data_IF_733715402843
#
_entry.id   IF_733715402843
#
_cell.length_a   1.000
_cell.length_b   1.000
_cell.length_c   1.000
_cell.angle_alpha   90.00
_cell.angle_beta   90.00
_cell.angle_gamma   90.00
#
_symmetry.space_group_name_H-M   'P 1'
#
loop_
_entity.id
_entity.type
_entity.pdbx_description
1 polymer ?
#
# COMPACT_ATOMS: atom_id res chain seq x y z
N UNK A 1 14.46 -19.76 25.94
CA UNK A 1 14.99 -18.77 24.63
C UNK A 1 13.97 -19.82 23.58
N UNK A 2 13.48 -19.33 22.50
CA UNK A 2 13.31 -20.31 21.31
C UNK A 2 14.72 -20.21 20.42
N UNK A 3 15.24 -21.34 19.68
CA UNK A 3 16.41 -21.70 19.01
C UNK A 3 16.29 -20.68 17.68
N UNK A 4 16.87 -20.37 16.76
CA UNK A 4 16.76 -19.60 15.72
C UNK A 4 16.11 -20.35 14.32
N UNK A 5 16.17 -21.76 14.43
CA UNK A 5 15.27 -22.19 13.58
C UNK A 5 13.52 -22.18 13.51
N UNK A 6 13.54 -22.38 15.70
CA UNK A 6 12.03 -21.80 16.22
C UNK A 6 11.37 -20.56 15.67
N UNK A 7 12.64 -19.87 15.78
CA UNK A 7 12.17 -18.25 15.73
C UNK A 7 11.90 -17.91 13.61
N UNK A 8 12.81 -18.80 12.94
CA UNK A 8 12.59 -18.99 11.66
C UNK A 8 11.10 -19.33 11.28
N UNK A 9 10.45 -20.49 11.54
CA UNK A 9 9.61 -20.61 11.78
C UNK A 9 7.97 -19.93 12.56
N UNK A 10 8.38 -19.20 13.20
CA UNK A 10 7.68 -18.60 14.01
C UNK A 10 7.52 -16.94 12.78
N UNK A 11 8.45 -16.80 12.48
CA UNK A 11 8.42 -15.18 11.39
C UNK A 11 7.80 -15.93 10.39
N UNK A 12 7.73 -17.21 9.34
CA UNK A 12 6.84 -17.63 8.83
C UNK A 12 5.61 -17.22 8.73
N UNK A 13 4.80 -17.92 9.91
CA UNK A 13 3.83 -17.79 10.91
C UNK A 13 3.24 -16.54 10.78
N UNK A 14 4.40 -15.48 11.29
CA UNK A 14 3.79 -14.06 11.70
C UNK A 14 3.51 -13.54 10.08
N UNK A 15 4.24 -13.54 8.76
CA UNK A 15 4.23 -13.11 7.82
C UNK A 15 2.77 -13.67 6.75
N UNK A 16 2.79 -14.95 7.48
CA UNK A 16 1.24 -15.60 7.22
C UNK A 16 0.43 -14.74 7.92
N UNK A 17 0.10 -14.00 9.03
CA UNK A 17 -0.76 -13.57 9.69
C UNK A 17 -1.61 -14.59 10.28
N UNK A 18 -0.65 -15.52 10.83
CA UNK A 18 -1.48 -16.39 11.77
C UNK A 18 -0.69 -16.87 13.06
N UNK A 19 0.11 -15.90 13.67
CA UNK A 19 0.36 -15.51 14.77
C UNK A 19 -0.86 -15.10 15.54
N UNK A 20 -0.22 -15.84 17.22
CA UNK A 20 -0.65 -14.89 18.08
C UNK A 20 -0.95 -14.48 19.16
N UNK A 21 -0.62 -13.23 19.54
CA UNK A 21 -0.84 -12.13 20.77
C UNK A 21 0.73 -12.57 21.60
N UNK A 22 0.34 -13.79 22.24
CA UNK A 22 1.72 -14.61 22.72
C UNK A 22 2.87 -14.66 21.84
N UNK A 23 3.13 -15.56 20.86
CA UNK A 23 3.43 -15.71 19.82
C UNK A 23 4.56 -14.60 19.75
N UNK A 24 3.92 -13.36 18.88
CA UNK A 24 4.39 -12.08 18.72
C UNK A 24 5.28 -11.72 19.76
N UNK A 25 5.22 -11.50 21.18
CA UNK A 25 5.47 -11.04 22.13
C UNK A 25 6.63 -11.70 21.88
N UNK A 26 7.11 -13.22 22.00
CA UNK A 26 8.42 -13.89 21.63
C UNK A 26 8.83 -13.70 20.48
N UNK A 27 8.70 -12.99 19.43
CA UNK A 27 9.24 -12.57 18.18
C UNK A 27 10.02 -10.98 18.57
N UNK A 28 9.38 -10.25 19.60
CA UNK A 28 9.63 -8.96 20.03
C UNK A 28 10.51 -9.03 20.61
N UNK A 29 10.51 -9.78 21.76
CA UNK A 29 11.44 -10.02 23.13
C UNK A 29 12.60 -10.81 22.42
N UNK A 30 12.55 -11.89 20.70
CA UNK A 30 13.85 -11.88 20.21
C UNK A 30 14.16 -10.78 19.76
N UNK A 31 13.70 -10.46 18.58
CA UNK A 31 14.47 -9.22 17.77
C UNK A 31 14.70 -8.29 18.72
N UNK A 32 14.53 -7.66 19.90
CA UNK A 32 14.93 -6.68 20.52
C UNK A 32 16.72 -6.72 21.50
N UNK A 33 16.95 -8.42 21.47
CA UNK A 33 17.93 -8.60 22.32
C UNK A 33 19.29 -9.33 21.62
N UNK A 34 18.42 -9.67 20.56
CA UNK A 34 19.42 -10.68 19.48
C UNK A 34 20.21 -9.77 18.63
N UNK A 35 21.51 -10.47 18.26
CA UNK A 35 22.38 -10.21 16.88
C UNK A 35 21.79 -10.90 16.48
N UNK A 36 21.48 -10.15 14.57
CA UNK A 36 20.28 -11.06 13.48
C UNK A 36 21.49 -10.66 12.45
N UNK A 37 21.35 -11.97 11.96
CA UNK A 37 22.11 -12.26 10.78
C UNK A 37 21.45 -11.58 9.86
N UNK A 38 22.30 -11.01 8.33
CA UNK A 38 21.81 -9.77 7.65
C UNK A 38 20.64 -9.72 6.62
N UNK A 39 20.74 -11.31 6.45
CA UNK A 39 18.88 -11.47 6.06
C UNK A 39 17.66 -11.18 6.54
N UNK A 40 17.53 -10.98 7.70
CA UNK A 40 16.51 -10.49 8.91
C UNK A 40 16.91 -9.23 9.62
N UNK A 41 17.73 -8.19 9.28
CA UNK A 41 18.08 -6.72 9.62
C UNK A 41 16.57 -6.00 9.21
N UNK A 42 16.11 -6.26 8.59
CA UNK A 42 15.01 -5.35 7.80
C UNK A 42 13.28 -5.90 8.48
N UNK A 43 13.47 -7.10 8.96
CA UNK A 43 12.58 -7.84 10.03
C UNK A 43 12.88 -7.36 11.31
N UNK A 44 14.29 -6.70 12.05
CA UNK A 44 14.64 -6.36 13.19
C UNK A 44 13.84 -5.14 13.21
N UNK A 45 14.38 -4.19 12.68
CA UNK A 45 13.85 -2.55 12.60
C UNK A 45 12.62 -2.77 12.60
N UNK A 46 12.01 -3.67 11.64
CA UNK A 46 9.98 -3.19 12.10
C UNK A 46 9.73 -3.94 13.13
N UNK A 47 10.16 -4.94 13.70
CA UNK A 47 9.67 -5.47 15.02
C UNK A 47 9.99 -4.70 16.35
N UNK A 48 11.48 -3.67 16.08
CA UNK A 48 11.40 -2.94 17.29
C UNK A 48 10.26 -1.64 17.09
N UNK A 49 10.01 -1.24 15.73
CA UNK A 49 8.82 0.13 15.84
C UNK A 49 8.03 -0.62 15.87
N UNK A 50 7.22 -1.71 16.00
CA UNK A 50 6.15 -2.61 17.02
C UNK A 50 6.22 -2.66 18.38
N UNK A 51 7.06 -2.30 18.41
CA UNK A 51 7.29 -2.65 19.98
C UNK A 51 7.42 -1.39 20.52
N UNK A 52 7.68 -0.32 20.01
CA UNK A 52 8.06 0.75 20.42
C UNK A 52 6.42 1.46 20.41
N UNK A 53 5.60 0.40 20.10
CA UNK A 53 4.30 1.19 19.60
C UNK A 53 3.68 2.49 18.30
N UNK A 54 4.72 2.14 17.39
CA UNK A 54 4.32 2.59 16.28
C UNK A 54 4.43 4.05 16.64
N UNK A 55 5.84 4.65 17.00
CA UNK A 55 5.38 6.39 17.09
C UNK A 55 4.99 6.80 15.49
N UNK A 56 4.49 8.35 15.91
CA UNK A 56 3.45 8.69 14.80
C UNK A 56 5.21 9.06 13.78
N UNK A 57 5.02 8.64 12.47
CA UNK A 57 6.35 9.29 11.45
C UNK A 57 5.99 10.63 11.50
N UNK A 58 6.60 11.24 12.25
CA UNK A 58 6.67 13.06 12.11
C UNK A 58 7.33 13.51 10.77
N UNK A 59 6.51 13.54 9.31
CA UNK A 59 6.69 13.59 8.41
C UNK A 59 8.11 13.10 7.26
N UNK A 60 7.75 11.98 6.87
CA UNK A 60 8.78 11.69 5.73
C UNK A 60 9.28 13.10 5.20
N UNK A 61 10.48 13.31 5.18
CA UNK A 61 11.30 14.72 5.00
C UNK A 61 11.01 14.02 3.40
N UNK A 62 10.66 14.57 2.59
CA UNK A 62 10.23 15.13 1.27
C UNK A 62 12.07 15.27 1.14
N UNK A 63 12.81 14.02 0.62
CA UNK A 63 13.95 14.36 0.15
C UNK A 63 14.76 14.75 -1.13
N UNK A 64 14.07 16.30 -0.90
CA UNK A 64 14.77 17.44 -1.58
C UNK A 64 15.99 17.08 -2.43
N UNK A 65 15.40 16.34 -3.58
CA UNK A 65 16.72 16.00 -4.79
C UNK A 65 17.00 17.66 -5.16
N UNK A 66 18.55 17.48 -5.03
CA UNK A 66 19.08 18.92 -5.67
C UNK A 66 19.08 19.04 -6.84
N UNK A 67 17.92 19.91 -7.17
CA UNK A 67 18.07 20.15 -8.30
C UNK A 67 19.24 20.88 -9.12
N UNK A 68 19.95 20.02 -9.66
CA UNK A 68 21.37 20.40 -10.17
C UNK A 68 20.44 21.16 -12.00
N UNK A 69 20.60 22.31 -11.89
CA UNK A 69 19.91 23.32 -12.64
C UNK A 69 21.18 23.65 -14.19
N UNK A 70 21.98 22.79 -14.21
CA UNK A 70 23.46 22.65 -15.04
C UNK A 70 22.95 21.77 -16.48
N UNK A 71 22.17 20.82 -16.71
CA UNK A 71 22.25 19.57 -17.45
C UNK A 71 20.60 19.82 -18.10
N UNK A 72 19.86 20.96 -18.81
CA UNK A 72 18.63 21.64 -19.26
C UNK A 72 19.18 21.05 -20.46
N UNK A 73 20.35 21.52 -21.48
CA UNK A 73 20.65 22.20 -22.44
C UNK A 73 20.74 21.24 -22.97
N UNK A 74 21.40 20.08 -22.81
CA UNK A 74 21.59 18.83 -23.54
C UNK A 74 20.26 17.71 -24.03
N UNK A 75 19.26 17.82 -23.23
CA UNK A 75 18.19 17.02 -23.09
C UNK A 75 16.98 17.52 -24.51
N UNK A 76 17.13 18.59 -25.09
CA UNK A 76 16.04 19.31 -25.89
C UNK A 76 16.45 18.77 -27.55
N UNK A 77 17.10 18.05 -27.74
CA UNK A 77 17.77 17.89 -28.95
C UNK A 77 17.40 16.18 -29.60
N UNK A 78 16.71 15.53 -28.72
CA UNK A 78 16.33 14.20 -29.11
C UNK A 78 14.85 14.11 -28.40
N UNK A 79 13.85 15.19 -28.04
CA UNK A 79 12.70 14.18 -28.15
C UNK A 79 11.86 15.13 -29.66
N UNK A 80 12.67 15.65 -30.68
CA UNK A 80 11.95 16.34 -31.55
C UNK A 80 11.40 15.01 -32.56
N UNK A 81 12.41 13.89 -32.65
CA UNK A 81 12.13 12.55 -33.58
C UNK A 81 11.24 12.07 -33.65
N UNK A 82 10.86 11.39 -32.06
CA UNK A 82 9.51 10.37 -32.23
C UNK A 82 8.32 11.05 -31.91
N UNK A 83 7.98 12.23 -32.21
CA UNK A 83 6.78 12.66 -32.08
C UNK A 83 6.06 12.87 -33.59
N UNK A 84 7.16 13.23 -34.50
CA UNK A 84 6.88 13.44 -36.08
C UNK A 84 6.45 12.17 -36.68
N UNK A 85 6.94 11.18 -36.53
CA UNK A 85 7.10 9.69 -36.90
C UNK A 85 5.43 9.08 -37.10
N UNK A 86 5.08 9.27 -35.86
CA UNK A 86 3.24 8.69 -35.36
C UNK A 86 2.17 9.75 -35.95
N UNK A 87 2.68 10.96 -35.91
CA UNK A 87 1.78 12.08 -36.70
C UNK A 87 1.66 12.13 -38.31
N UNK A 88 3.08 11.20 -39.00
CA UNK A 88 2.83 10.90 -40.87
C UNK A 88 2.05 9.41 -40.68
N UNK A 89 2.19 8.78 -39.49
CA UNK A 89 1.17 7.51 -40.02
C UNK A 89 -0.19 7.54 -40.08
N UNK A 90 -0.57 8.45 -39.12
CA UNK A 90 -2.08 9.17 -38.56
C UNK A 90 -2.65 9.39 -40.20
N UNK A 91 -1.69 10.58 -40.38
CA UNK A 91 -2.37 11.35 -41.76
C UNK A 91 -2.80 10.61 -43.04
N UNK A 92 -1.29 9.52 -43.12
CA UNK A 92 -1.52 8.50 -44.19
C UNK A 92 -2.71 7.46 -44.12
N UNK A 93 -3.57 7.14 -43.67
CA UNK A 93 -3.96 6.04 -43.27
C UNK A 93 -5.62 6.59 -43.96
N UNK A 94 -6.25 5.87 -44.65
CA UNK A 94 -7.68 6.09 -45.81
C UNK A 94 -8.79 6.33 -44.81
N UNK A 95 -9.75 6.99 -44.53
CA UNK A 95 -10.40 7.33 -43.55
C UNK A 95 -11.82 6.42 -42.78
N UNK A 96 -11.47 5.11 -43.97
CA UNK A 96 -12.51 4.11 -43.83
C UNK A 96 -11.91 3.18 -42.34
N UNK A 97 -11.65 3.91 -40.88
CA UNK A 97 -11.38 3.33 -40.08
C UNK A 97 -12.20 4.12 -38.88
N UNK A 98 -13.63 3.76 -39.04
CA UNK A 98 -14.49 3.62 -38.31
C UNK A 98 -14.74 2.64 -37.41
N UNK A 99 -14.49 1.21 -38.82
CA UNK A 99 -14.68 -0.45 -37.97
C UNK A 99 -13.63 -0.89 -37.65
N UNK A 100 -12.25 -0.32 -37.41
CA UNK A 100 -11.17 -0.75 -36.87
C UNK A 100 -10.30 -0.44 -35.68
N UNK A 101 -11.34 0.37 -34.44
CA UNK A 101 -11.00 0.65 -33.68
C UNK A 101 -12.01 0.74 -32.85
N UNK A 102 -12.60 -1.12 -32.39
CA UNK A 102 -12.95 -1.49 -31.15
C UNK A 102 -11.98 -1.59 -30.31
N UNK A 103 -11.39 -0.81 -29.83
CA UNK A 103 -10.43 -0.86 -28.71
C UNK A 103 -11.38 -1.74 -27.63
N UNK A 104 -11.23 -2.97 -27.35
CA UNK A 104 -11.74 -4.33 -26.52
C UNK A 104 -10.42 -4.09 -25.52
N UNK A 105 -10.42 -2.81 -24.40
CA UNK A 105 -10.26 -2.73 -23.25
C UNK A 105 -10.63 -4.32 -22.88
N UNK A 106 -9.37 -4.77 -22.47
CA UNK A 106 -9.47 -6.34 -21.37
C UNK A 106 -10.38 -5.64 -20.67
N UNK A 107 -11.59 -6.33 -20.61
CA UNK A 107 -12.83 -6.73 -19.48
C UNK A 107 -11.89 -6.47 -18.00
N UNK A 108 -12.21 -5.21 -17.28
CA UNK A 108 -11.54 -4.97 -15.96
C UNK A 108 -11.65 -6.23 -15.21
N UNK A 109 -10.22 -6.94 -15.20
CA UNK A 109 -9.83 -7.97 -14.25
C UNK A 109 -10.17 -6.41 -12.73
N UNK A 110 -11.21 -7.10 -12.08
CA UNK A 110 -11.53 -6.54 -11.09
C UNK A 110 -10.33 -6.94 -9.79
N UNK A 111 -9.51 -6.36 -9.95
CA UNK A 111 -8.57 -6.29 -9.04
C UNK A 111 -9.15 -5.99 -8.04
N UNK A 112 -9.06 -7.74 -7.10
CA UNK A 112 -10.12 -7.68 -5.66
C UNK A 112 -9.09 -6.93 -4.74
N UNK A 113 -9.65 -5.79 -4.44
CA UNK A 113 -8.44 -4.20 -3.33
C UNK A 113 -8.40 -5.03 -2.27
N UNK A 114 -8.75 -6.38 -1.85
CA UNK A 114 -9.09 -6.81 -0.88
C UNK A 114 -8.37 -8.74 -0.75
N UNK A 115 -8.18 -8.76 -1.91
CA UNK A 115 -7.31 -9.86 -1.82
C UNK A 115 -6.31 -10.09 -1.00
N UNK A 116 -6.33 -11.05 -0.10
CA UNK A 116 -5.28 -11.36 0.96
C UNK A 116 -5.41 -11.04 2.53
N UNK A 117 -6.91 -9.92 2.19
CA UNK A 117 -6.97 -9.56 3.52
C UNK A 117 -7.92 -10.54 4.51
N UNK A 118 -7.90 -10.36 5.72
CA UNK A 118 -8.63 -10.78 6.89
C UNK A 118 -8.81 -10.27 7.78
N UNK A 119 -10.13 -10.62 8.74
CA UNK A 119 -10.11 -9.72 9.91
C UNK A 119 -10.44 -11.06 11.03
N UNK A 120 -9.92 -10.70 12.34
CA UNK A 120 -10.17 -11.46 13.67
C UNK A 120 -11.16 -10.51 14.34
N UNK A 121 -12.29 -11.22 14.94
CA UNK A 121 -12.77 -11.09 15.64
C UNK A 121 -13.11 -12.01 16.58
N UNK A 122 -13.18 -11.51 18.16
CA UNK A 122 -13.67 -12.37 19.53
C UNK A 122 -12.14 -13.88 19.03
N UNK A 123 -11.73 -13.53 18.13
CA UNK A 123 -10.21 -14.51 17.86
C UNK A 123 -10.38 -15.44 17.02
N UNK A 124 -11.53 -15.19 16.34
CA UNK A 124 -11.80 -16.18 15.02
C UNK A 124 -11.43 -15.22 13.67
N UNK A 125 -10.52 -15.43 13.08
CA UNK A 125 -10.20 -15.17 12.00
C UNK A 125 -11.25 -15.54 10.34
N UNK A 126 -11.59 -14.71 9.83
CA UNK A 126 -12.64 -14.38 8.50
C UNK A 126 -11.64 -14.34 7.40
N UNK A 127 -11.47 -14.63 6.04
CA UNK A 127 -11.03 -14.47 4.71
C UNK A 127 -12.41 -13.78 3.80
N UNK A 128 -13.49 -14.09 4.05
CA UNK A 128 -14.73 -13.80 3.61
C UNK A 128 -14.35 -12.69 2.29
N UNK A 129 -13.82 -12.55 1.75
CA UNK A 129 -14.37 -10.92 0.97
C UNK A 129 -15.14 -10.39 0.71
N UNK A 130 -16.59 -10.92 0.81
CA UNK A 130 -17.94 -10.58 0.56
C UNK A 130 -18.07 -9.98 2.01
N UNK A 131 -17.87 -10.73 2.78
CA UNK A 131 -17.77 -9.80 4.71
C UNK A 131 -16.88 -8.63 4.53
N UNK A 132 -16.00 -8.92 4.33
CA UNK A 132 -14.71 -7.83 5.27
C UNK A 132 -15.19 -6.95 4.08
N UNK A 133 -15.70 -6.72 2.90
CA UNK A 133 -15.58 -5.65 2.31
C UNK A 133 -17.24 -4.85 2.34
N UNK A 134 -18.17 -5.64 3.02
CA UNK A 134 -19.56 -5.19 3.49
C UNK A 134 -19.39 -4.10 4.79
N UNK A 135 -18.43 -4.92 5.70
CA UNK A 135 -18.11 -4.52 7.02
C UNK A 135 -17.29 -2.46 6.84
N UNK A 136 -16.33 -2.66 5.83
CA UNK A 136 -15.48 -1.71 5.94
C UNK A 136 -16.49 -0.81 5.28
N UNK A 137 -17.32 -1.03 4.74
CA UNK A 137 -18.24 -0.04 3.58
C UNK A 137 -19.10 0.41 4.66
N UNK A 138 -19.89 -0.03 5.51
CA UNK A 138 -20.73 0.35 6.11
C UNK A 138 -20.20 1.27 7.60
N UNK A 139 -18.51 0.43 8.50
CA UNK A 139 -17.94 1.32 8.87
C UNK A 139 -16.83 2.42 8.51
N UNK A 140 -17.09 3.05 7.30
CA UNK A 140 -17.00 4.01 6.71
C UNK A 140 -18.00 4.92 6.50
N UNK A 141 -19.23 4.36 6.25
CA UNK A 141 -20.44 5.43 5.83
C UNK A 141 -20.64 5.72 7.55
N UNK A 142 -20.83 5.04 8.49
CA UNK A 142 -20.70 5.24 9.66
C UNK A 142 -19.73 6.47 10.40
N UNK A 143 -18.62 6.34 9.59
CA UNK A 143 -17.67 7.42 10.11
C UNK A 143 -17.67 8.82 9.37
N UNK A 144 -18.49 8.58 8.13
CA UNK A 144 -18.88 10.07 7.44
C UNK A 144 -19.86 10.61 8.33
N UNK A 145 -21.30 9.37 8.54
CA UNK A 145 -21.95 10.41 9.33
C UNK A 145 -21.58 11.13 10.73
N UNK A 146 -21.13 10.45 11.21
CA UNK A 146 -20.25 10.99 12.34
C UNK A 146 -19.85 12.56 12.61
N UNK A 147 -18.93 12.35 11.29
CA UNK A 147 -18.49 13.69 10.68
C UNK A 147 -19.10 14.61 10.61
N UNK A 148 -20.45 14.35 9.56
CA UNK A 148 -21.55 15.52 8.99
C UNK A 148 -22.19 15.63 10.51
N UNK A 149 -22.37 15.07 11.43
CA UNK A 149 -23.22 15.21 12.83
C UNK A 149 -21.99 16.02 13.60
N UNK A 150 -20.60 15.93 13.65
CA UNK A 150 -19.55 16.69 14.30
C UNK A 150 -19.76 18.19 13.12
N UNK A 151 -19.60 18.58 12.13
CA UNK A 151 -19.50 19.52 12.07
C UNK A 151 -20.46 20.29 11.44
N UNK A 152 -22.10 19.79 11.93
CA UNK A 152 -23.28 20.36 12.23
C UNK A 152 -23.48 20.92 13.93
N UNK A 153 -22.60 20.12 14.53
CA UNK A 153 -22.58 20.52 15.64
C UNK A 153 -21.58 21.19 16.21
N UNK A 154 -20.40 22.01 15.68
CA UNK A 154 -19.58 23.06 15.33
C UNK A 154 -20.68 24.55 14.75
N UNK A 155 -21.19 23.78 13.90
CA UNK A 155 -21.67 25.61 13.39
C UNK A 155 -22.54 25.82 14.33
N UNK A 156 -23.44 25.01 14.69
CA UNK A 156 -24.30 25.48 16.45
C UNK A 156 -23.56 25.94 17.11
N UNK A 157 -22.48 25.93 17.39
CA UNK A 157 -21.54 26.25 18.72
C UNK A 157 -21.20 27.24 18.45
N UNK A 158 -20.93 28.17 17.36
CA UNK A 158 -20.10 29.19 16.93
C UNK A 158 -21.31 30.93 16.34
N UNK A 159 -22.48 30.33 17.03
CA UNK A 159 -23.49 31.01 16.85
C UNK A 159 -24.30 31.65 18.57
#
# INVERSE_FOLDING_TARGET
MKSRDQIAELVEKFLDGRTTNAEERELYAWFSSAEVPEEWCDLKEMFVWYEEGMPEQTQMKQAEKPRNKRSMWLALGSMAGIAASVALVITLMPSDIDDYVDVSLPEHNHVNLYEGSYIVEQGVRSDDLAYIEGDIEELLERADNLEQRADELLAWADI
#
